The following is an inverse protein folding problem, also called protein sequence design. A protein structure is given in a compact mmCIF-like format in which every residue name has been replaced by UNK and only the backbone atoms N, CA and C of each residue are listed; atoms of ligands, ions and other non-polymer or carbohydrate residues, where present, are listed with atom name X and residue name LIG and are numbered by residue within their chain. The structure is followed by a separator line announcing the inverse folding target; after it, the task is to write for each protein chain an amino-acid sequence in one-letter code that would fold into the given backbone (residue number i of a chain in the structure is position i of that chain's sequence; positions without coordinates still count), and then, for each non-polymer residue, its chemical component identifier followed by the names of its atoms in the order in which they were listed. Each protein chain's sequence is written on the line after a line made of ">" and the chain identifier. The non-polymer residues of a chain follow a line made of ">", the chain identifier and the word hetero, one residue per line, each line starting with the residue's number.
data_IF_661743632905
#
_entry.id   IF_661743632905
#
_cell.length_a   1.000
_cell.length_b   1.000
_cell.length_c   1.000
_cell.angle_alpha   90.00
_cell.angle_beta   90.00
_cell.angle_gamma   90.00
#
_symmetry.space_group_name_H-M   'P 1'
#
loop_
_entity.id
_entity.type
_entity.pdbx_description
1 polymer ?
#
# COMPACT_ATOMS: atom_id res chain seq x y z
N UNK A 1 30.68 8.55 6.29
CA UNK A 1 29.84 7.18 6.32
C UNK A 1 29.03 7.49 6.89
N UNK A 2 28.88 7.31 8.08
CA UNK A 2 28.05 7.75 9.49
C UNK A 2 26.61 8.70 8.69
N UNK A 3 26.94 9.71 8.39
CA UNK A 3 26.29 11.08 7.80
C UNK A 3 25.18 10.74 6.59
N UNK A 4 25.65 9.45 5.79
CA UNK A 4 24.95 9.24 4.88
C UNK A 4 24.44 8.26 4.71
N UNK A 5 24.69 7.20 5.90
CA UNK A 5 23.37 6.33 6.63
C UNK A 5 22.57 6.71 7.17
N UNK A 6 22.73 7.83 8.11
CA UNK A 6 21.60 9.03 9.16
C UNK A 6 20.70 9.39 8.38
N UNK A 7 21.55 10.11 6.52
CA UNK A 7 20.34 10.78 5.59
C UNK A 7 20.32 9.69 5.00
N UNK A 8 20.35 8.84 4.58
CA UNK A 8 19.72 7.64 3.84
C UNK A 8 18.46 7.12 4.99
N UNK A 9 18.39 6.51 5.91
CA UNK A 9 17.69 6.62 6.75
C UNK A 9 16.60 7.38 6.81
N UNK A 10 16.64 8.39 6.98
CA UNK A 10 15.86 9.67 7.27
C UNK A 10 14.91 9.78 6.05
N UNK A 11 15.69 9.88 4.66
CA UNK A 11 15.03 9.82 3.50
C UNK A 11 14.28 9.23 3.55
N UNK A 12 14.82 7.76 3.40
CA UNK A 12 13.65 6.26 3.44
C UNK A 12 12.55 6.08 4.62
N UNK A 13 13.25 6.44 5.91
CA UNK A 13 11.30 6.73 6.61
C UNK A 13 10.62 7.82 6.30
N UNK A 14 11.04 8.81 5.78
CA UNK A 14 9.80 10.30 5.63
C UNK A 14 9.23 9.61 3.97
N UNK A 15 10.15 9.21 3.02
CA UNK A 15 9.09 8.26 1.81
C UNK A 15 8.36 7.37 2.05
N UNK A 16 8.53 6.48 3.14
CA UNK A 16 7.55 5.25 3.80
C UNK A 16 6.37 5.89 4.16
N UNK A 17 6.96 7.13 5.12
CA UNK A 17 5.44 7.46 5.65
C UNK A 17 4.93 8.06 5.08
N UNK A 18 4.87 8.80 3.80
CA UNK A 18 4.43 9.52 2.86
C UNK A 18 3.64 8.82 1.98
N UNK A 19 4.24 6.82 1.94
CA UNK A 19 3.79 6.20 0.95
C UNK A 19 2.73 5.91 1.90
N UNK A 20 2.20 5.37 2.85
CA UNK A 20 1.32 4.77 4.15
C UNK A 20 0.49 5.89 4.52
N UNK A 21 0.83 7.18 4.38
CA UNK A 21 -0.50 8.56 5.19
C UNK A 21 -2.09 8.25 4.28
N UNK A 22 -1.93 7.54 3.09
CA UNK A 22 -3.80 7.02 3.08
C UNK A 22 -3.98 6.72 4.08
N UNK A 23 -3.56 5.59 4.66
CA UNK A 23 -3.57 4.39 5.45
C UNK A 23 -4.48 5.16 7.19
N UNK A 24 -3.71 6.20 7.08
CA UNK A 24 -3.67 6.84 8.77
C UNK A 24 -5.09 7.47 8.55
N UNK A 25 -5.06 7.70 7.21
CA UNK A 25 -6.19 9.15 7.25
C UNK A 25 -8.00 8.20 7.73
N UNK A 26 -8.84 8.79 8.61
CA UNK A 26 -10.03 7.99 9.28
C UNK A 26 -10.91 7.42 8.31
N UNK A 27 -10.86 8.21 6.93
CA UNK A 27 -11.68 7.44 5.72
C UNK A 27 -10.85 6.00 5.16
N UNK A 28 -9.27 5.81 5.10
CA UNK A 28 -8.60 4.56 5.14
C UNK A 28 -8.92 3.61 5.99
N UNK A 29 -8.41 4.30 7.77
CA UNK A 29 -8.74 3.33 8.27
C UNK A 29 -9.82 2.50 8.29
N UNK A 30 -10.97 3.45 8.33
CA UNK A 30 -12.49 2.95 8.37
C UNK A 30 -12.30 1.37 7.08
N UNK A 31 -12.11 1.97 5.89
CA UNK A 31 -11.88 1.08 4.97
C UNK A 31 -11.51 -0.33 5.06
N UNK A 32 -10.22 -0.35 5.59
CA UNK A 32 -9.54 -1.36 5.92
C UNK A 32 -9.81 -2.08 7.36
N UNK A 33 -10.99 -1.61 8.39
CA UNK A 33 -11.49 -1.94 9.45
C UNK A 33 -12.61 -3.34 8.91
N UNK A 34 -13.44 -2.30 7.75
CA UNK A 34 -14.50 -2.88 7.28
C UNK A 34 -14.07 -4.00 6.30
N UNK A 35 -13.18 -4.11 5.82
CA UNK A 35 -12.46 -5.06 4.99
C UNK A 35 -12.11 -5.99 5.73
N UNK A 36 -11.23 -6.12 6.98
CA UNK A 36 -11.14 -7.25 8.12
C UNK A 36 -12.22 -7.87 9.06
N UNK A 37 -13.42 -6.77 8.96
CA UNK A 37 -14.38 -7.41 9.72
C UNK A 37 -15.75 -7.91 8.95
N UNK A 38 -15.03 -8.56 7.67
CA UNK A 38 -15.82 -9.12 7.16
C UNK A 38 -16.99 -8.70 6.53
N UNK A 39 -17.33 -7.53 6.53
CA UNK A 39 -18.72 -6.40 6.46
C UNK A 39 -19.82 -6.87 7.60
N UNK A 40 -19.25 -7.11 8.93
CA UNK A 40 -20.58 -7.16 9.47
C UNK A 40 -21.73 -6.57 9.28
N UNK A 41 -22.77 -7.08 9.27
CA UNK A 41 -24.23 -7.32 8.98
C UNK A 41 -25.23 -5.95 8.39
N UNK A 42 -24.14 -4.90 9.73
CA UNK A 42 -24.72 -3.31 9.18
C UNK A 42 -23.80 -2.69 9.17
N UNK A 43 -23.41 -2.67 7.73
CA UNK A 43 -22.43 -1.45 7.38
C UNK A 43 -23.57 -0.64 6.84
N UNK A 44 -23.65 0.80 7.68
CA UNK A 44 -24.53 1.91 7.58
C UNK A 44 -24.00 2.51 6.28
N UNK A 45 -25.19 3.25 6.12
CA UNK A 45 -25.02 3.75 4.43
C UNK A 45 -23.60 4.80 4.84
N UNK A 46 -23.37 5.23 5.33
CA UNK A 46 -22.48 6.09 5.87
C UNK A 46 -20.99 5.23 5.12
N UNK A 47 -20.74 4.34 6.16
CA UNK A 47 -20.10 2.93 5.33
C UNK A 47 -19.82 2.73 4.08
N UNK A 48 -20.80 2.08 3.46
CA UNK A 48 -21.35 1.82 1.61
C UNK A 48 -20.91 3.26 0.89
N UNK A 49 -21.15 4.07 1.24
CA UNK A 49 -21.21 5.67 0.52
C UNK A 49 -19.03 5.50 0.23
N UNK A 50 -18.26 5.66 1.57
CA UNK A 50 -16.98 5.45 1.63
C UNK A 50 -16.32 4.92 0.58
N UNK A 51 -17.02 3.66 0.99
CA UNK A 51 -16.56 2.59 0.23
C UNK A 51 -16.47 2.46 -1.23
N UNK A 52 -18.06 3.24 -1.60
CA UNK A 52 -18.24 3.37 -2.54
C UNK A 52 -17.53 4.56 -3.79
N UNK A 53 -17.06 5.71 -2.53
CA UNK A 53 -16.40 7.03 -3.20
C UNK A 53 -14.98 6.34 -3.39
N UNK A 54 -14.41 5.23 -2.62
CA UNK A 54 -12.36 4.48 -3.23
C UNK A 54 -13.13 3.98 -4.24
N UNK A 55 -14.15 3.41 -4.53
CA UNK A 55 -13.93 2.75 -5.89
C UNK A 55 -14.42 3.46 -7.16
N UNK A 56 -15.30 4.74 -6.59
CA UNK A 56 -14.95 5.31 -7.87
C UNK A 56 -13.98 6.20 -7.86
N UNK A 57 -13.31 6.49 -7.17
CA UNK A 57 -11.84 7.34 -7.17
C UNK A 57 -10.63 6.90 -7.69
N UNK A 58 -10.81 5.18 -7.15
CA UNK A 58 -9.72 4.44 -8.73
C UNK A 58 -10.32 3.93 -9.72
N UNK A 59 -11.34 3.89 -9.82
CA UNK A 59 -12.03 4.16 -11.12
C UNK A 59 -11.92 5.25 -11.91
N UNK A 60 -12.26 6.34 -11.19
CA UNK A 60 -11.78 7.51 -12.70
C UNK A 60 -10.25 7.73 -12.54
N UNK A 61 -9.52 7.81 -11.68
CA UNK A 61 -8.16 7.59 -11.65
C UNK A 61 -7.36 6.49 -12.64
N UNK A 62 -8.13 5.30 -13.13
CA UNK A 62 -7.62 4.46 -14.07
C UNK A 62 -8.51 4.43 -15.10
N UNK A 63 -9.61 5.63 -15.49
CA UNK A 63 -10.35 5.41 -16.30
C UNK A 63 -10.97 3.99 -16.49
N UNK A 64 -11.43 3.11 -15.77
CA UNK A 64 -12.55 2.33 -15.68
C UNK A 64 -13.61 2.57 -16.59
N UNK A 65 -14.10 1.17 -17.40
CA UNK A 65 -15.26 0.94 -17.73
C UNK A 65 -16.53 1.00 -16.44
N UNK A 66 -18.08 1.66 -16.58
CA UNK A 66 -18.89 0.89 -16.27
C UNK A 66 -18.72 -0.86 -16.02
N UNK A 67 -19.03 -0.89 -16.84
CA UNK A 67 -18.41 -3.24 -16.64
C UNK A 67 -17.45 -2.97 -15.67
N UNK A 68 -16.44 -2.73 -15.78
CA UNK A 68 -15.44 -3.03 -14.99
C UNK A 68 -15.62 -2.44 -13.68
N UNK A 69 -15.56 -1.35 -13.53
CA UNK A 69 -16.20 -0.45 -11.98
C UNK A 69 -17.36 -1.31 -10.98
N UNK A 70 -18.35 -1.76 -12.01
CA UNK A 70 -19.33 -2.57 -11.54
C UNK A 70 -18.75 -3.79 -10.61
N UNK A 71 -17.75 -5.02 -12.02
CA UNK A 71 -17.04 -5.93 -11.02
C UNK A 71 -16.38 -5.44 -9.61
N UNK A 72 -15.61 -4.46 -9.81
CA UNK A 72 -15.17 -4.13 -8.30
C UNK A 72 -16.23 -4.02 -6.91
N UNK A 73 -17.28 -3.20 -7.86
CA UNK A 73 -18.34 -2.99 -6.73
C UNK A 73 -19.01 -4.20 -6.42
N UNK A 74 -19.28 -5.26 -7.02
CA UNK A 74 -19.72 -6.83 -6.98
C UNK A 74 -18.97 -6.91 -5.52
N UNK A 75 -17.44 -6.89 -5.90
CA UNK A 75 -16.99 -7.68 -4.73
C UNK A 75 -17.46 -6.79 -3.34
N UNK A 76 -17.73 -5.95 -3.36
CA UNK A 76 -18.54 -5.67 -1.39
C UNK A 76 -19.20 -6.86 -0.81
N UNK A 77 -19.59 -7.82 -2.01
CA UNK A 77 -20.04 -8.91 -1.50
C UNK A 77 -19.22 -9.97 -0.30
N UNK A 78 -18.18 -9.57 -0.80
CA UNK A 78 -17.09 -10.45 0.16
C UNK A 78 -15.58 -9.51 0.60
N UNK A 79 -15.39 -8.93 1.54
CA UNK A 79 -15.36 -7.79 2.01
C UNK A 79 -13.59 -8.09 1.99
N UNK A 80 -13.82 -9.08 2.94
CA UNK A 80 -12.67 -9.72 3.32
C UNK A 80 -11.35 -10.07 1.40
N UNK A 81 -12.03 -9.92 0.51
CA UNK A 81 -11.41 -10.08 -0.63
C UNK A 81 -10.99 -8.79 -1.44
N UNK A 82 -11.68 -7.74 -0.80
CA UNK A 82 -11.56 -6.29 -1.68
C UNK A 82 -10.33 -6.30 -1.79
N UNK A 83 -9.53 -5.58 -3.22
CA UNK A 83 -8.54 -4.80 -2.90
C UNK A 83 -7.86 -3.41 -2.83
N UNK A 84 -8.66 -3.37 -0.77
CA UNK A 84 -7.90 -2.09 -0.21
C UNK A 84 -7.45 -1.52 -0.28
N UNK A 85 -5.59 -2.12 -0.63
CA UNK A 85 -4.76 -1.28 -0.76
C UNK A 85 -4.75 -0.84 -1.79
N UNK A 86 -4.74 -1.08 -3.13
CA UNK A 86 -4.75 -0.39 -4.28
C UNK A 86 -6.04 0.34 -4.33
N UNK A 87 -7.08 0.66 -3.42
CA UNK A 87 -8.33 1.13 -3.39
C UNK A 87 -7.89 2.61 -2.69
N UNK A 88 -6.76 1.99 -1.55
CA UNK A 88 -6.12 3.46 -1.05
C UNK A 88 -5.29 4.08 -1.50
N UNK A 89 -4.41 3.88 -2.42
CA UNK A 89 -3.30 3.85 -2.89
C UNK A 89 -3.36 3.63 -4.41
N UNK A 90 -4.17 4.16 -5.20
CA UNK A 90 -4.35 4.08 -6.52
C UNK A 90 -2.91 4.46 -7.50
N UNK A 91 -2.12 5.41 -7.25
CA UNK A 91 -1.12 5.79 -7.53
C UNK A 91 -0.22 4.81 -7.59
N UNK A 92 0.13 3.19 -6.89
CA UNK A 92 0.73 2.41 -6.73
C UNK A 92 0.92 1.99 -8.24
N UNK A 93 -0.25 1.49 -8.84
CA UNK A 93 -0.32 1.17 -10.32
C UNK A 93 -0.48 1.82 -11.04
N UNK A 94 -0.33 1.67 -12.55
CA UNK A 94 -0.85 1.92 -13.73
C UNK A 94 -1.22 1.42 -14.83
N UNK A 95 -2.20 1.70 -15.54
CA UNK A 95 -3.21 0.98 -16.36
C UNK A 95 -2.74 1.35 -18.01
N UNK A 96 -2.11 -0.21 -18.26
CA UNK A 96 -1.39 -0.66 -19.51
C UNK A 96 -2.60 -1.91 -20.50
N UNK A 97 -3.09 -0.97 -21.51
CA UNK A 97 -3.42 -2.23 -22.23
C UNK A 97 -4.30 -3.06 -22.02
N UNK A 98 -5.37 -2.07 -21.11
CA UNK A 98 -6.48 -2.95 -20.23
C UNK A 98 -6.39 -3.51 -18.87
N UNK A 99 -4.93 -3.86 -18.47
CA UNK A 99 -4.23 -4.39 -17.23
C UNK A 99 -3.84 -3.56 -16.28
N UNK A 100 -3.36 -4.14 -15.04
CA UNK A 100 -2.64 -2.83 -14.23
C UNK A 100 -1.10 -3.83 -14.07
N UNK A 101 -0.24 -2.59 -14.22
CA UNK A 101 1.15 -2.92 -14.15
C UNK A 101 1.45 -1.73 -12.48
N UNK A 102 3.07 -2.72 -12.65
CA UNK A 102 3.49 -1.39 -11.27
C UNK A 102 4.09 -0.05 -11.35
N UNK A 103 3.35 0.78 -10.94
CA UNK A 103 3.41 1.85 -11.02
C UNK A 103 4.87 2.39 -10.96
N UNK A 104 5.29 3.92 -10.69
CA UNK A 104 6.47 4.60 -10.31
C UNK A 104 6.58 4.53 -8.76
N UNK A 105 5.61 4.76 -8.46
CA UNK A 105 5.22 4.71 -6.45
C UNK A 105 5.66 3.52 -6.17
N UNK A 106 4.78 2.12 -6.76
CA UNK A 106 4.94 1.37 -6.30
C UNK A 106 6.44 0.53 -6.54
N UNK A 107 7.52 1.17 -7.64
CA UNK A 107 8.76 0.80 -7.50
C UNK A 107 9.36 1.62 -6.49
N UNK A 108 9.01 3.15 -6.58
CA UNK A 108 9.94 3.46 -5.38
C UNK A 108 9.74 2.69 -3.75
N UNK A 109 8.43 2.66 -3.53
CA UNK A 109 8.08 1.98 -2.11
C UNK A 109 9.24 0.24 -2.07
N UNK A 110 9.33 -0.46 -3.36
CA UNK A 110 10.21 -1.95 -3.45
C UNK A 110 11.69 -1.00 -3.53
N UNK A 111 12.16 -0.09 -4.10
CA UNK A 111 13.46 0.19 -4.00
C UNK A 111 13.55 0.65 -2.67
N UNK A 112 13.09 1.88 -2.43
CA UNK A 112 13.01 2.26 -0.64
C UNK A 112 13.39 0.96 0.75
N UNK A 113 12.28 -0.18 0.11
CA UNK A 113 12.45 -1.53 0.62
C UNK A 113 13.70 -2.16 0.90
N UNK A 114 14.09 -2.55 -0.37
CA UNK A 114 15.38 -2.34 -0.30
C UNK A 114 16.62 -1.81 0.15
N UNK A 115 16.70 -0.80 -0.16
CA UNK A 115 17.70 0.25 0.46
C UNK A 115 17.66 0.46 1.81
N UNK A 116 16.26 0.08 2.98
CA UNK A 116 16.46 0.08 3.99
C UNK A 116 17.06 -1.91 4.29
N UNK A 117 16.84 -2.47 3.62
CA UNK A 117 17.47 -3.73 3.76
C UNK A 117 18.89 -3.82 3.83
N UNK A 118 19.98 -3.12 2.65
CA UNK A 118 21.08 -2.77 2.62
C UNK A 118 21.81 -2.39 3.41
N UNK A 119 21.02 -0.73 4.41
CA UNK A 119 21.54 -0.17 5.10
C UNK A 119 21.27 -0.89 6.64
N UNK A 120 20.86 -2.00 6.99
CA UNK A 120 20.61 -2.52 7.80
C UNK A 120 21.61 -2.98 8.64
N UNK A 121 22.63 -3.91 7.89
CA UNK A 121 23.47 -4.29 8.58
C UNK A 121 24.49 -3.11 9.31
N UNK A 122 24.91 -2.10 8.35
CA UNK A 122 25.93 -1.23 8.94
C UNK A 122 25.59 -0.20 10.00
N UNK A 123 24.03 -0.27 10.03
CA UNK A 123 23.13 0.81 11.02
C UNK A 123 23.65 -0.10 12.51
N UNK A 124 23.27 -1.35 12.48
CA UNK A 124 23.29 -2.20 12.95
C UNK A 124 24.83 -2.14 14.14
N UNK A 125 25.85 -2.26 13.50
CA UNK A 125 27.12 -2.98 14.01
C UNK A 125 27.66 -1.36 13.92
N UNK A 126 26.92 -0.11 13.60
CA UNK A 126 27.44 1.32 14.16
C UNK A 126 26.75 1.46 15.86
N UNK A 127 25.45 0.98 15.88
CA UNK A 127 24.85 1.45 17.35
C UNK A 127 25.12 0.20 18.33
N UNK A 128 25.68 -0.24 18.25
CA UNK A 128 26.57 -1.79 19.25
C UNK A 128 28.00 -1.07 19.99
N UNK A 129 28.33 -0.05 19.13
CA UNK A 129 29.40 0.90 19.70
C UNK A 129 28.95 2.07 20.39
N UNK A 130 28.08 2.59 19.50
CA UNK A 130 27.13 4.12 20.17
C UNK A 130 25.64 3.80 20.36
N UNK A 131 25.50 4.05 21.87
CA UNK A 131 24.34 4.12 22.22
C UNK A 131 23.12 4.79 21.57
N UNK A 132 23.48 6.45 21.28
CA UNK A 132 22.74 7.06 20.99
C UNK A 132 21.97 6.81 19.42
N UNK A 133 23.04 6.36 18.74
CA UNK A 133 22.40 5.94 17.36
C UNK A 133 21.47 4.58 17.42
N UNK A 134 20.95 4.00 17.78
CA UNK A 134 20.21 2.66 18.32
C UNK A 134 19.01 3.52 17.90
N UNK A 135 18.36 4.23 17.86
CA UNK A 135 17.25 4.83 16.89
C UNK A 135 17.08 4.57 15.34
N UNK A 136 18.12 4.81 15.10
CA UNK A 136 18.47 4.45 13.38
C UNK A 136 18.12 3.28 13.12
N UNK A 137 19.08 1.91 13.48
CA UNK A 137 18.28 0.69 13.08
C UNK A 137 16.41 0.77 13.93
N UNK A 138 16.35 0.86 14.59
CA UNK A 138 14.59 0.75 15.24
C UNK A 138 14.10 0.99 13.92
N UNK A 139 14.43 2.73 13.73
CA UNK A 139 13.49 3.58 12.53
C UNK A 139 13.67 2.65 11.05
N UNK A 140 14.49 2.19 10.64
CA UNK A 140 15.01 1.67 9.70
C UNK A 140 13.73 -0.31 9.49
N UNK A 141 14.02 -0.54 10.85
CA UNK A 141 13.54 -1.97 10.76
C UNK A 141 11.75 -1.80 10.60
N UNK A 142 11.46 -0.64 11.71
CA UNK A 142 9.94 -0.43 11.38
C UNK A 142 9.35 -0.05 9.98
N UNK A 143 10.59 0.32 8.90
CA UNK A 143 10.28 1.13 7.53
C UNK A 143 10.45 0.23 6.83
N UNK A 144 11.30 -0.92 6.72
CA UNK A 144 11.84 -2.16 5.91
C UNK A 144 10.47 -2.91 6.35
N UNK A 145 9.90 -3.33 7.44
CA UNK A 145 8.80 -3.95 7.66
C UNK A 145 7.01 -3.48 6.82
N UNK A 146 6.97 -1.97 7.35
CA UNK A 146 5.96 -1.32 6.88
C UNK A 146 6.33 -1.14 4.70
N UNK A 147 7.36 -1.31 4.18
CA UNK A 147 7.62 -1.14 2.84
C UNK A 147 7.27 -2.92 1.93
N UNK A 148 7.28 -3.65 3.48
CA UNK A 148 7.88 -4.96 3.09
C UNK A 148 6.03 -5.42 2.86
N UNK A 149 5.00 -4.87 3.80
CA UNK A 149 3.60 -5.03 3.85
C UNK A 149 3.01 -4.74 2.73
N UNK A 150 3.58 -3.20 2.83
CA UNK A 150 2.45 -2.04 1.48
C UNK A 150 2.44 -3.08 0.38
N UNK A 151 4.07 -3.98 -0.19
CA UNK A 151 3.87 -4.40 -1.61
C UNK A 151 3.88 -5.59 -1.37
N UNK A 152 3.77 -6.39 -0.12
CA UNK A 152 2.61 -7.88 -0.03
C UNK A 152 1.47 -7.14 -0.90
N UNK A 153 0.64 -6.28 0.15
CA UNK A 153 -0.40 -6.29 -0.36
C UNK A 153 -1.00 -5.88 -1.50
N UNK A 154 0.24 -4.64 -1.94
CA UNK A 154 0.02 -4.15 -2.87
C UNK A 154 0.00 -4.97 -4.75
N UNK A 155 1.13 -5.90 -4.24
CA UNK A 155 0.85 -7.21 -5.66
C UNK A 155 -0.41 -8.38 -5.29
N UNK A 156 -0.93 -8.57 -4.08
CA UNK A 156 -2.22 -9.57 -4.09
C UNK A 156 -3.12 -8.62 -4.71
N UNK A 157 -3.24 -7.21 -4.11
CA UNK A 157 -4.51 -6.54 -4.62
C UNK A 157 -4.50 -6.57 -6.72
N UNK A 158 -3.37 -6.52 -7.00
CA UNK A 158 -3.18 -6.12 -8.47
C UNK A 158 -2.98 -7.39 -9.19
N UNK A 159 -3.02 -8.89 -9.02
CA UNK A 159 -3.45 -10.05 -9.56
C UNK A 159 -4.80 -9.74 -9.30
N UNK A 160 -5.35 -9.86 -8.18
CA UNK A 160 -7.13 -9.70 -8.03
C UNK A 160 -7.40 -9.01 -8.89
N UNK A 161 -7.25 -7.61 -9.20
CA UNK A 161 -7.74 -6.52 -10.09
C UNK A 161 -7.66 -7.09 -11.18
N UNK A 162 -6.32 -7.59 -11.93
CA UNK A 162 -6.15 -8.10 -13.48
C UNK A 162 -6.85 -9.46 -13.31
N UNK A 163 -7.34 -9.95 -12.36
CA UNK A 163 -7.80 -11.59 -12.86
C UNK A 163 -10.23 -10.68 -12.87
N UNK A 164 -10.26 -10.11 -12.38
CA UNK A 164 -11.27 -9.12 -11.99
C UNK A 164 -11.96 -8.13 -13.59
N UNK A 165 -10.83 -7.33 -14.08
CA UNK A 165 -11.03 -6.65 -14.83
C UNK A 165 -10.57 -7.75 -16.79
N UNK A 166 -9.70 -8.49 -16.48
CA UNK A 166 -8.96 -9.08 -17.62
C UNK A 166 -9.96 -10.67 -17.74
N UNK A 167 -10.52 -11.15 -16.62
CA UNK A 167 -10.63 -12.61 -16.82
C UNK A 167 -9.72 -13.65 -16.36
N UNK A 168 -8.54 -13.16 -16.71
CA UNK A 168 -7.80 -13.98 -16.66
C UNK A 168 -6.33 -13.71 -15.53
N UNK A 169 -6.15 -15.08 -14.66
CA UNK A 169 -5.14 -14.84 -13.88
C UNK A 169 -3.78 -14.97 -14.74
N UNK A 170 -2.63 -13.85 -14.38
CA UNK A 170 -1.63 -14.00 -15.41
C UNK A 170 -0.96 -15.66 -14.66
#
# INVERSE_FOLDING_TARGET
>A
MTLLLIATTVAVSLMMLAAWMPEFRSKGALLRRWSKGGGEPRCSEAVQSIVDAFIQDFSDTHILSDAETARIRDMKTRPGMMPVTLLLHPQLVTREKGRFARGRNLTAVFVATGISALIMPPLAGMAMHNMSLWLLPFLNTAVFFAGLQLLRYAYSDLVLLNVLVTGKAD
#
